data_IF_150687074014
#
_entry.id   IF_150687074014
#
_cell.length_a   1.000
_cell.length_b   1.000
_cell.length_c   1.000
_cell.angle_alpha   90.00
_cell.angle_beta   90.00
_cell.angle_gamma   90.00
#
_symmetry.space_group_name_H-M   'P 1'
#
loop_
_entity.id
_entity.type
_entity.pdbx_description
1 polymer ?
#
# COMPACT_ATOMS: atom_id res chain seq x y z
N UNK A 1 24.79 -0.21 -61.06
CA UNK A 1 24.89 0.36 -59.73
C UNK A 1 24.48 1.67 -60.33
N UNK A 2 23.30 2.09 -60.05
CA UNK A 2 22.85 3.35 -60.27
C UNK A 2 21.78 3.88 -59.46
N UNK A 3 22.46 5.14 -58.81
CA UNK A 3 21.90 5.98 -57.62
C UNK A 3 20.57 6.56 -58.19
N UNK A 4 19.60 6.50 -57.33
CA UNK A 4 18.67 7.81 -57.90
C UNK A 4 18.15 7.64 -56.24
N UNK A 5 17.81 9.66 -55.68
CA UNK A 5 17.20 9.46 -54.58
C UNK A 5 16.15 10.51 -54.79
N UNK A 6 15.10 11.16 -54.00
CA UNK A 6 14.27 11.92 -53.70
C UNK A 6 12.64 11.12 -54.24
N UNK A 7 11.55 11.76 -53.39
CA UNK A 7 11.30 12.63 -52.55
C UNK A 7 9.62 13.00 -52.29
N UNK A 8 9.37 13.39 -50.99
CA UNK A 8 7.70 13.78 -51.43
C UNK A 8 6.47 12.98 -50.64
N UNK A 9 6.38 13.56 -49.29
CA UNK A 9 4.74 14.21 -49.28
C UNK A 9 3.40 13.24 -48.80
N UNK A 10 3.51 12.60 -47.55
CA UNK A 10 2.42 13.11 -46.71
C UNK A 10 0.97 13.48 -47.54
N UNK A 11 -0.12 12.69 -46.44
CA UNK A 11 -0.94 13.52 -46.12
C UNK A 11 -2.05 12.93 -45.45
N UNK A 12 -1.93 13.45 -43.93
CA UNK A 12 -2.85 13.39 -42.93
C UNK A 12 -4.37 12.88 -43.55
N UNK A 13 -4.98 12.02 -42.65
CA UNK A 13 -6.56 11.99 -42.68
C UNK A 13 -6.88 11.79 -40.95
N UNK A 14 -6.69 12.98 -40.31
CA UNK A 14 -7.70 13.18 -38.89
C UNK A 14 -8.86 12.63 -39.17
N UNK A 15 -9.49 11.83 -38.29
CA UNK A 15 -10.91 11.55 -38.10
C UNK A 15 -11.14 11.87 -35.98
N UNK A 16 -10.83 12.22 -35.72
CA UNK A 16 -12.17 12.67 -34.20
C UNK A 16 -12.74 11.32 -33.84
N UNK A 17 -12.82 10.65 -33.02
CA UNK A 17 -12.92 11.38 -31.84
C UNK A 17 -14.07 11.28 -30.66
N UNK A 18 -14.32 9.73 -29.84
CA UNK A 18 -15.14 10.29 -28.76
C UNK A 18 -14.73 9.24 -27.87
N UNK A 19 -13.88 9.76 -26.99
CA UNK A 19 -13.78 9.63 -25.45
C UNK A 19 -14.96 9.83 -24.80
N UNK A 20 -15.75 8.74 -24.45
CA UNK A 20 -16.35 9.45 -22.79
C UNK A 20 -15.53 9.50 -21.85
N UNK A 21 -15.73 10.20 -21.68
CA UNK A 21 -14.88 10.89 -20.60
C UNK A 21 -15.94 10.63 -19.58
N UNK A 22 -15.53 9.18 -18.71
CA UNK A 22 -16.03 8.96 -17.50
C UNK A 22 -15.58 9.85 -16.20
N UNK A 23 -16.74 10.34 -15.46
CA UNK A 23 -15.88 11.07 -14.55
C UNK A 23 -15.76 10.33 -13.46
N UNK A 24 -14.35 10.60 -13.60
CA UNK A 24 -13.25 9.65 -12.64
C UNK A 24 -12.97 10.30 -11.06
N UNK A 25 -14.24 9.64 -10.89
CA UNK A 25 -14.51 9.12 -9.42
C UNK A 25 -14.19 7.58 -8.85
N UNK A 26 -12.95 7.58 -8.53
CA UNK A 26 -12.56 6.34 -8.22
C UNK A 26 -13.20 5.92 -6.85
N UNK A 27 -13.51 5.10 -7.06
CA UNK A 27 -14.66 3.99 -5.76
C UNK A 27 -13.95 4.40 -4.76
N UNK A 28 -14.52 4.17 -3.71
CA UNK A 28 -14.30 4.50 -2.19
C UNK A 28 -13.89 2.63 -1.93
N UNK A 29 -12.60 2.65 -0.87
CA UNK A 29 -12.51 1.08 -0.62
C UNK A 29 -13.70 0.69 0.23
N UNK A 30 -13.67 -0.75 -0.16
CA UNK A 30 -15.26 -0.95 0.16
C UNK A 30 -14.63 -1.55 1.84
N UNK A 31 -13.12 -1.99 1.70
CA UNK A 31 -12.95 -2.39 3.45
C UNK A 31 -11.90 -1.12 3.84
N UNK A 32 -11.97 -0.60 5.42
CA UNK A 32 -10.90 -0.16 5.84
C UNK A 32 -9.61 -0.25 5.95
N UNK A 33 -8.72 0.68 5.68
CA UNK A 33 -7.62 0.36 5.20
C UNK A 33 -7.11 1.28 7.04
N UNK A 34 -5.72 0.38 7.32
CA UNK A 34 -5.52 1.14 8.69
C UNK A 34 -3.88 1.47 7.98
N UNK A 35 -4.09 2.79 8.72
CA UNK A 35 -2.51 3.98 8.88
C UNK A 35 -2.18 2.73 10.20
N UNK A 36 -0.55 3.14 9.87
CA UNK A 36 0.43 2.94 11.47
C UNK A 36 -0.84 4.04 12.62
N UNK A 37 -0.95 3.50 13.71
CA UNK A 37 -1.34 4.00 14.36
C UNK A 37 -0.60 5.48 14.94
N UNK A 38 -1.51 6.24 15.52
CA UNK A 38 -0.32 7.57 15.47
C UNK A 38 0.60 7.65 17.20
N UNK A 39 0.19 6.73 17.96
CA UNK A 39 0.51 6.89 19.22
C UNK A 39 1.88 5.90 19.11
N UNK A 40 2.13 4.53 17.99
CA UNK A 40 2.45 3.89 17.28
C UNK A 40 4.00 5.02 16.93
N UNK A 41 3.01 6.08 15.89
CA UNK A 41 3.98 6.86 14.89
C UNK A 41 4.72 7.85 15.66
N UNK A 42 4.58 8.14 16.97
CA UNK A 42 5.06 8.58 18.04
C UNK A 42 6.27 8.29 18.93
N UNK A 43 6.25 7.06 18.90
CA UNK A 43 7.50 5.72 19.25
C UNK A 43 8.23 5.83 18.06
N UNK A 44 7.57 5.23 16.84
CA UNK A 44 8.96 5.71 16.13
C UNK A 44 9.12 6.72 15.19
N UNK A 45 9.18 7.74 15.84
CA UNK A 45 9.93 8.85 15.24
C UNK A 45 11.25 8.87 16.55
N UNK A 46 11.12 8.14 17.16
CA UNK A 46 11.88 8.43 18.83
C UNK A 46 12.73 7.10 18.89
N UNK A 47 12.17 5.69 18.21
CA UNK A 47 12.93 4.65 18.76
C UNK A 47 12.21 3.41 17.66
N UNK A 48 12.61 2.71 16.93
CA UNK A 48 12.15 2.01 15.82
C UNK A 48 11.58 0.39 16.47
N UNK A 49 10.94 -0.30 16.09
CA UNK A 49 11.01 -1.66 16.20
C UNK A 49 12.04 -2.52 16.72
N UNK A 50 13.29 -2.23 16.04
CA UNK A 50 14.46 -2.83 16.34
C UNK A 50 14.97 -2.22 17.51
N UNK A 51 14.96 -1.73 18.02
CA UNK A 51 15.34 -0.41 19.13
C UNK A 51 16.26 0.45 18.21
N UNK A 52 16.16 1.29 17.51
CA UNK A 52 17.50 2.01 16.88
C UNK A 52 16.94 3.17 16.49
N UNK A 53 17.29 4.45 16.95
CA UNK A 53 16.61 6.23 16.61
C UNK A 53 16.39 5.96 15.72
N UNK A 54 15.35 7.11 15.45
CA UNK A 54 14.81 7.56 13.82
C UNK A 54 15.38 8.55 13.32
N UNK A 55 15.96 8.74 12.19
CA UNK A 55 17.19 9.45 11.35
C UNK A 55 15.88 10.02 10.38
N UNK A 56 15.62 11.22 10.74
CA UNK A 56 14.55 11.76 9.76
C UNK A 56 15.62 12.71 8.75
N UNK A 57 15.40 12.75 7.25
CA UNK A 57 15.80 13.49 5.96
C UNK A 57 14.73 13.80 5.27
N UNK A 58 15.14 14.69 4.10
CA UNK A 58 14.75 15.02 3.62
C UNK A 58 14.51 14.26 2.32
N UNK A 59 13.22 14.23 1.66
CA UNK A 59 13.19 13.23 0.58
C UNK A 59 13.33 14.21 -0.90
N UNK A 60 14.33 14.24 -1.60
CA UNK A 60 14.46 14.88 -2.79
C UNK A 60 13.47 14.87 -3.47
N UNK A 61 13.20 13.41 -3.87
CA UNK A 61 12.30 12.77 -5.06
C UNK A 61 10.80 12.65 -4.73
N UNK A 62 10.49 12.54 -3.59
CA UNK A 62 9.20 12.16 -3.67
C UNK A 62 9.03 10.31 -3.52
N UNK A 63 7.43 10.15 -3.95
CA UNK A 63 7.39 8.52 -4.36
C UNK A 63 7.75 7.51 -3.00
N UNK A 64 8.44 7.83 -1.94
CA UNK A 64 8.27 6.85 -0.88
C UNK A 64 6.65 6.59 -0.46
N UNK A 65 6.09 5.23 0.18
CA UNK A 65 4.66 5.43 0.43
C UNK A 65 4.97 5.39 1.91
N UNK A 66 4.31 6.28 2.04
CA UNK A 66 4.14 6.64 3.52
C UNK A 66 2.94 5.90 4.39
N UNK A 67 3.55 5.51 5.30
CA UNK A 67 2.71 4.17 6.13
C UNK A 67 2.12 5.00 7.15
N UNK A 68 2.22 6.36 7.71
CA UNK A 68 1.49 6.99 8.71
C UNK A 68 -0.18 8.04 7.87
N UNK A 69 0.12 8.21 6.62
CA UNK A 69 -0.94 9.32 5.69
C UNK A 69 -1.17 8.17 4.51
N UNK A 70 -0.83 6.80 4.23
CA UNK A 70 -1.25 6.11 3.48
C UNK A 70 -1.48 6.58 1.47
N UNK A 71 -0.42 8.04 1.97
CA UNK A 71 0.39 8.54 0.61
C UNK A 71 1.60 8.22 -0.20
N UNK A 72 2.21 8.73 -0.89
CA UNK A 72 3.56 8.72 -1.13
C UNK A 72 3.35 10.14 -0.98
N UNK A 73 4.85 9.93 -0.45
CA UNK A 73 5.92 11.41 -0.16
C UNK A 73 5.83 12.26 -1.23
N UNK A 74 6.54 13.74 -1.03
CA UNK A 74 6.32 14.79 -1.81
C UNK A 74 7.75 14.93 -2.04
N UNK A 75 8.24 15.49 -3.06
CA UNK A 75 9.91 16.31 -2.68
C UNK A 75 9.66 16.78 -1.83
N UNK A 76 10.98 17.36 -1.02
CA UNK A 76 11.03 18.38 -0.02
C UNK A 76 10.32 17.59 1.19
N UNK A 77 9.94 16.60 1.76
CA UNK A 77 9.10 16.50 2.40
C UNK A 77 10.17 15.25 3.26
N UNK A 78 10.08 16.26 4.50
CA UNK A 78 10.76 15.05 6.12
C UNK A 78 10.35 13.79 6.39
N UNK A 79 10.86 13.00 5.83
CA UNK A 79 10.68 10.89 5.94
C UNK A 79 11.52 10.88 6.96
N UNK A 80 11.30 9.31 7.33
CA UNK A 80 12.28 8.84 8.09
C UNK A 80 12.10 7.58 7.55
N UNK A 81 12.86 6.51 7.06
CA UNK A 81 13.11 4.88 7.33
C UNK A 81 13.22 4.30 8.66
N UNK A 82 12.17 3.46 8.90
CA UNK A 82 12.35 3.19 10.22
C UNK A 82 11.81 1.49 10.10
N UNK A 83 12.65 0.40 11.41
CA UNK A 83 11.51 -0.83 11.33
C UNK A 83 10.75 -0.53 11.96
N UNK A 84 9.39 -1.58 11.35
CA UNK A 84 8.23 -1.61 11.93
C UNK A 84 7.83 -3.17 12.05
N UNK A 85 7.34 -3.87 13.51
CA UNK A 85 6.93 -4.24 13.16
C UNK A 85 4.76 -4.96 13.30
N UNK A 86 4.04 -4.96 12.63
CA UNK A 86 2.70 -4.62 11.86
C UNK A 86 2.45 -6.38 12.83
N UNK A 87 2.45 -7.28 12.68
CA UNK A 87 1.79 -8.25 13.46
C UNK A 87 2.45 -8.45 14.87
N UNK A 88 3.26 -7.87 15.34
CA UNK A 88 3.93 -7.44 16.87
C UNK A 88 2.97 -6.75 17.65
N UNK A 89 2.42 -5.45 16.74
CA UNK A 89 1.78 -3.98 17.08
C UNK A 89 0.46 -4.38 17.81
N UNK A 90 -0.25 -5.38 16.15
CA UNK A 90 -1.54 -5.71 16.41
C UNK A 90 -1.71 -7.02 17.77
N UNK A 91 -1.03 -8.17 17.88
CA UNK A 91 -0.68 -8.96 18.84
C UNK A 91 -0.66 -8.03 20.26
N UNK A 92 0.17 -7.16 20.19
CA UNK A 92 -0.19 -6.75 21.29
C UNK A 92 -1.52 -5.90 21.85
N UNK A 93 -2.41 -5.49 21.01
CA UNK A 93 -3.29 -4.83 21.16
C UNK A 93 -4.45 -5.84 21.00
N UNK A 94 -4.59 -7.28 20.71
CA UNK A 94 -5.37 -8.65 20.73
C UNK A 94 -5.27 -9.00 21.58
N UNK A 95 -4.02 -9.32 22.53
CA UNK A 95 -3.55 -10.89 23.16
C UNK A 95 -3.20 -12.21 21.84
N UNK A 96 -2.91 -11.86 21.34
CA UNK A 96 -2.55 -12.95 19.82
C UNK A 96 -0.74 -13.30 20.17
N UNK A 97 -0.90 -14.36 19.68
CA UNK A 97 0.73 -15.24 20.22
C UNK A 97 1.23 -15.52 18.52
N UNK A 98 1.99 -14.34 17.75
CA UNK A 98 1.66 -14.81 16.67
C UNK A 98 3.34 -15.98 16.18
N UNK A 99 4.39 -15.39 17.73
CA UNK A 99 5.57 -16.47 17.37
C UNK A 99 6.57 -15.81 16.10
N UNK A 100 7.31 -17.57 15.49
CA UNK A 100 8.32 -17.08 14.40
C UNK A 100 7.43 -16.35 13.22
N UNK A 101 5.94 -16.08 13.35
CA UNK A 101 5.51 -15.44 12.02
C UNK A 101 5.62 -13.69 12.10
N UNK A 102 5.98 -13.50 13.67
CA UNK A 102 6.24 -11.96 13.63
C UNK A 102 7.27 -11.23 13.02
N UNK A 103 7.00 -10.94 11.51
CA UNK A 103 7.85 -10.36 11.11
C UNK A 103 8.17 -8.76 11.18
N UNK A 104 9.01 -8.54 11.23
CA UNK A 104 9.92 -6.73 11.08
C UNK A 104 10.56 -6.64 9.40
N UNK A 105 10.12 -5.22 9.20
CA UNK A 105 10.64 -4.49 7.91
C UNK A 105 10.59 -3.11 8.34
N UNK A 106 11.55 -2.99 6.82
CA UNK A 106 11.31 -1.08 6.99
C UNK A 106 10.14 -0.54 6.43
N UNK A 107 9.40 0.56 6.25
CA UNK A 107 8.82 1.73 6.53
C UNK A 107 8.94 3.10 6.55
N UNK A 108 8.80 3.51 5.53
CA UNK A 108 8.54 4.90 5.23
C UNK A 108 7.49 5.95 6.25
N UNK A 109 7.74 6.93 6.93
CA UNK A 109 6.97 7.53 8.13
C UNK A 109 7.27 9.24 7.75
N UNK A 110 6.84 10.02 8.13
CA UNK A 110 6.55 11.30 8.16
C UNK A 110 7.68 11.39 9.68
N UNK A 111 8.71 12.54 9.10
CA UNK A 111 10.06 12.81 10.17
C UNK A 111 9.20 13.15 11.28
N UNK A 112 8.02 14.24 11.18
CA UNK A 112 7.16 14.66 12.10
C UNK A 112 5.63 14.47 12.32
N UNK A 113 5.01 14.91 13.15
CA UNK A 113 3.33 14.73 13.67
C UNK A 113 2.88 15.14 11.85
N UNK A 114 2.06 13.82 11.41
CA UNK A 114 1.05 14.53 10.69
C UNK A 114 -0.28 13.92 10.47
N UNK A 115 -1.22 14.67 9.20
CA UNK A 115 -2.49 15.00 9.77
C UNK A 115 -3.39 13.74 9.35
N UNK A 116 -2.62 12.11 8.98
CA UNK A 116 -3.39 10.78 9.16
C UNK A 116 -3.60 10.60 7.34
N UNK A 117 -3.88 9.39 7.57
CA UNK A 117 -5.54 9.59 5.77
C UNK A 117 -6.19 10.56 5.47
N UNK A 118 -6.11 10.56 4.34
CA UNK A 118 -7.37 11.45 3.78
C UNK A 118 -8.75 10.74 3.38
N UNK A 119 -9.90 11.13 4.17
CA UNK A 119 -11.07 10.47 3.71
C UNK A 119 -11.48 10.03 2.46
N UNK A 120 -11.86 8.93 2.04
CA UNK A 120 -12.34 8.58 0.48
C UNK A 120 -11.61 8.35 -0.40
N UNK A 121 -10.50 8.06 -0.19
CA UNK A 121 -9.13 7.60 -1.36
C UNK A 121 -9.78 5.65 -1.53
N UNK A 122 -8.83 5.02 -2.61
CA UNK A 122 -9.64 4.07 -2.92
C UNK A 122 -8.37 3.41 -1.77
N UNK A 123 -7.87 1.91 -2.31
CA UNK A 123 -6.97 1.47 -2.12
C UNK A 123 -5.08 1.99 -2.31
N UNK A 124 -4.93 2.05 -1.12
CA UNK A 124 -3.40 2.78 -0.81
C UNK A 124 -2.54 2.20 -1.50
N UNK A 125 -1.25 2.77 -2.79
CA UNK A 125 -0.71 2.17 -3.83
C UNK A 125 -1.32 1.40 -4.71
N UNK A 126 -2.35 1.14 -4.76
CA UNK A 126 -3.21 0.68 -5.80
C UNK A 126 -3.08 1.29 -7.03
N UNK A 127 -2.00 0.52 -8.26
CA UNK A 127 -1.75 1.14 -9.24
C UNK A 127 -1.75 -0.37 -10.70
N UNK A 128 -2.14 -0.06 -11.76
CA UNK A 128 -2.05 -1.19 -12.71
C UNK A 128 -0.44 -1.44 -12.29
N UNK A 129 -0.20 -2.82 -13.05
CA UNK A 129 1.22 -3.28 -13.26
C UNK A 129 2.00 -3.88 -11.79
N UNK A 130 1.53 -2.76 -10.66
CA UNK A 130 1.96 -3.44 -9.49
C UNK A 130 1.72 -4.65 -8.86
N UNK A 131 3.15 -5.14 -7.67
CA UNK A 131 2.90 -6.64 -7.40
C UNK A 131 2.37 -6.29 -5.81
N UNK A 132 1.46 -7.24 -5.57
CA UNK A 132 0.63 -7.08 -4.30
C UNK A 132 0.78 -8.84 -3.15
N UNK A 133 1.75 -8.84 -2.52
CA UNK A 133 1.40 -10.19 -1.82
C UNK A 133 0.33 -9.69 -0.77
N UNK A 134 -0.54 -10.31 -0.55
CA UNK A 134 -2.03 -10.31 0.37
C UNK A 134 -1.66 -11.58 1.60
N UNK A 135 -1.40 -11.10 2.53
CA UNK A 135 -1.27 -12.42 3.27
C UNK A 135 -2.69 -12.19 4.41
N UNK A 136 -3.11 -13.21 5.10
CA UNK A 136 -4.35 -13.82 6.04
C UNK A 136 -3.77 -14.29 7.33
N UNK A 137 -4.23 -13.55 8.09
CA UNK A 137 -4.02 -14.00 9.58
C UNK A 137 -5.41 -14.67 10.11
N UNK A 138 -5.03 -15.18 11.06
CA UNK A 138 -6.19 -16.39 12.06
C UNK A 138 -5.93 -15.37 13.18
N UNK A 139 -6.70 -15.60 14.32
CA UNK A 139 -6.68 -14.53 15.54
C UNK A 139 -5.92 -14.76 16.49
N UNK A 140 -5.03 -16.04 16.61
CA UNK A 140 -4.06 -16.22 16.57
C UNK A 140 -2.98 -15.55 16.08
N UNK A 141 -2.90 -14.99 14.87
CA UNK A 141 -1.51 -14.44 14.39
C UNK A 141 -0.85 -15.26 13.50
N UNK A 142 -1.79 -16.61 12.87
CA UNK A 142 -0.55 -17.62 12.10
C UNK A 142 -1.20 -17.15 10.81
N UNK A 143 -0.43 -17.28 9.89
CA UNK A 143 -0.47 -17.33 8.53
C UNK A 143 -1.79 -17.74 8.29
N UNK A 144 -2.71 -18.36 7.55
CA UNK A 144 -4.41 -18.79 7.58
C UNK A 144 -4.09 -19.19 5.99
N UNK A 145 -3.27 -18.08 4.98
CA UNK A 145 -3.45 -18.09 3.56
C UNK A 145 -2.63 -17.11 2.89
N UNK A 146 -3.05 -16.61 1.81
CA UNK A 146 -2.40 -15.45 0.90
C UNK A 146 -2.62 -15.53 -0.71
N UNK A 147 -2.97 -14.23 -1.04
CA UNK A 147 -2.63 -14.16 -2.51
C UNK A 147 -1.58 -13.27 -3.23
N UNK A 148 -1.24 -13.55 -4.37
CA UNK A 148 -0.51 -12.84 -5.28
C UNK A 148 -0.70 -12.09 -5.93
N UNK A 149 -1.45 -10.70 -5.79
CA UNK A 149 -2.07 -9.82 -7.16
C UNK A 149 -1.05 -9.15 -7.93
N UNK A 150 -1.39 -9.29 -9.12
CA UNK A 150 -0.61 -8.66 -9.70
C UNK A 150 -1.67 -7.46 -10.72
N UNK A 151 -1.78 -6.51 -10.30
CA UNK A 151 -3.22 -5.68 -10.07
C UNK A 151 -3.14 -4.60 -11.65
N UNK A 152 -4.29 -4.53 -12.00
CA UNK A 152 -4.70 -5.09 -13.56
C UNK A 152 -5.48 -3.34 -13.70
N UNK A 153 -5.86 -2.74 -14.60
CA UNK A 153 -6.35 -1.19 -14.53
C UNK A 153 -6.84 -0.92 -13.44
N UNK A 154 -8.01 -1.74 -12.91
CA UNK A 154 -9.20 -1.92 -12.56
C UNK A 154 -8.55 -2.20 -10.99
N UNK A 155 -7.78 -1.77 -10.27
CA UNK A 155 -6.46 -2.01 -9.54
C UNK A 155 -7.29 -2.12 -8.37
N UNK A 156 -8.26 -1.20 -7.68
CA UNK A 156 -9.01 -1.11 -6.46
C UNK A 156 -9.94 -2.17 -6.34
N UNK A 157 -10.62 -2.62 -7.39
CA UNK A 157 -11.51 -3.80 -7.39
C UNK A 157 -10.94 -4.73 -7.32
N UNK A 158 -9.43 -5.34 -8.02
CA UNK A 158 -9.02 -6.25 -7.88
C UNK A 158 -8.28 -6.48 -6.02
N UNK A 159 -7.92 -5.34 -5.30
CA UNK A 159 -7.32 -5.52 -4.11
C UNK A 159 -8.68 -5.69 -2.97
N UNK A 160 -9.59 -5.09 -3.49
CA UNK A 160 -11.04 -5.69 -3.08
C UNK A 160 -11.70 -7.17 -3.18
N UNK A 161 -11.82 -7.39 -4.67
CA UNK A 161 -11.82 -9.21 -4.50
C UNK A 161 -11.42 -10.04 -3.65
N UNK A 162 -9.38 -9.68 -3.62
CA UNK A 162 -8.64 -10.54 -2.66
C UNK A 162 -9.18 -9.99 -0.96
N UNK A 163 -9.43 -9.10 -0.80
CA UNK A 163 -10.21 -8.76 0.97
C UNK A 163 -11.60 -9.29 1.15
N UNK A 164 -12.48 -9.65 0.04
CA UNK A 164 -14.01 -10.63 -0.26
C UNK A 164 -13.46 -11.78 -0.16
N UNK A 165 -12.55 -12.19 -0.77
CA UNK A 165 -11.91 -13.57 -0.60
C UNK A 165 -11.06 -14.49 0.87
N UNK A 166 -10.40 -12.84 1.00
CA UNK A 166 -9.98 -13.31 2.59
C UNK A 166 -10.91 -13.50 3.67
N UNK A 167 -11.61 -12.21 3.83
CA UNK A 167 -12.86 -12.50 5.09
C UNK A 167 -14.14 -13.50 4.81
N UNK A 168 -14.53 -14.05 3.58
CA UNK A 168 -15.17 -15.49 3.33
C UNK A 168 -14.89 -16.17 4.25
N UNK A 169 -13.92 -16.62 4.48
CA UNK A 169 -13.44 -17.67 5.73
C UNK A 169 -13.37 -16.56 6.68
N UNK A 170 -14.44 -17.35 8.33
CA UNK A 170 -14.40 -16.05 9.34
C UNK A 170 -12.93 -16.39 9.96
N UNK A 171 -12.16 -17.38 9.42
CA UNK A 171 -11.15 -17.35 10.54
C UNK A 171 -10.17 -16.19 10.28
N UNK A 172 -10.15 -15.75 9.19
CA UNK A 172 -9.48 -14.58 9.08
C UNK A 172 -9.91 -13.25 9.50
N UNK A 173 -9.00 -12.97 9.95
CA UNK A 173 -9.69 -11.51 11.21
C UNK A 173 -8.36 -10.36 10.62
N UNK A 174 -7.55 -10.53 10.21
CA UNK A 174 -6.33 -9.93 9.61
C UNK A 174 -6.05 -10.01 8.62
N UNK A 175 -6.13 -8.77 7.53
CA UNK A 175 -5.21 -9.03 6.31
C UNK A 175 -3.74 -7.87 6.09
N UNK A 176 -2.91 -8.81 5.68
CA UNK A 176 -1.56 -7.43 5.66
C UNK A 176 -1.46 -7.16 4.07
N UNK A 177 -1.67 -6.05 3.38
CA UNK A 177 -0.83 -5.79 2.09
C UNK A 177 0.24 -5.61 2.07
N UNK A 178 1.31 -5.70 0.82
CA UNK A 178 2.90 -5.73 1.08
C UNK A 178 3.18 -5.66 -0.25
N UNK A 179 4.36 -5.26 -0.47
CA UNK A 179 5.03 -4.58 -2.14
C UNK A 179 5.68 -6.14 -2.24
N UNK A 180 5.61 -6.67 -3.07
CA UNK A 180 6.38 -8.01 -3.83
C UNK A 180 7.75 -7.51 -4.20
N UNK A 181 8.22 -6.53 -4.59
CA UNK A 181 9.30 -5.83 -4.74
C UNK A 181 10.23 -5.88 -3.84
N UNK A 182 9.80 -5.29 -2.77
CA UNK A 182 10.94 -5.29 -1.61
C UNK A 182 9.89 -6.24 -0.26
N UNK A 183 8.97 -6.17 -0.18
CA UNK A 183 8.16 -7.21 0.65
C UNK A 183 7.76 -6.33 2.05
N UNK A 184 7.79 -5.00 1.49
CA UNK A 184 7.33 -4.05 2.98
C UNK A 184 5.72 -4.14 3.41
N UNK A 185 5.87 -3.93 4.31
CA UNK A 185 4.26 -3.95 5.00
C UNK A 185 3.70 -2.74 3.85
N UNK A 186 2.54 -2.61 3.32
CA UNK A 186 2.08 -1.52 3.09
C UNK A 186 0.62 -0.74 4.25
N UNK A 187 -0.19 -1.70 4.43
CA UNK A 187 -0.97 -1.60 5.34
C UNK A 187 -1.82 -2.73 5.77
N UNK A 188 -2.89 -2.39 6.77
CA UNK A 188 -3.33 -3.72 7.19
C UNK A 188 -5.10 -3.37 7.34
N UNK A 189 -5.56 -4.49 7.46
CA UNK A 189 -7.79 -4.34 6.75
C UNK A 189 -7.47 -5.73 7.85
N UNK A 190 -9.26 -5.14 8.97
CA UNK A 190 -9.42 -5.77 9.52
C UNK A 190 -10.74 -6.05 8.93
N UNK A 191 -11.35 -7.93 9.57
CA UNK A 191 -11.90 -8.20 9.16
C UNK A 191 -13.68 -7.44 9.91
N UNK A 192 -14.38 -7.70 9.33
CA UNK A 192 -16.06 -6.98 9.76
C UNK A 192 -15.86 -7.51 11.58
N UNK A 193 -16.06 -6.82 12.44
CA UNK A 193 -16.28 -7.41 13.63
C UNK A 193 -17.59 -7.95 14.29
N UNK A 194 -17.43 -9.03 14.24
CA UNK A 194 -18.57 -9.83 14.96
C UNK A 194 -19.50 -10.65 13.91
N UNK A 195 -18.79 -11.50 13.20
CA UNK A 195 -19.74 -12.63 12.28
C UNK A 195 -19.95 -13.79 13.09
#
# INVERSE_FOLDING_TARGET
>A
MTTHARDTAGRDTARAGAAHAADGKVPAARYAVRAIDPAVLEELRRRDDAGRPAEPYTDPEGGAPLRCCLRLSRAGERIALVSYAPLRRWAAATGARPGAYEEQGPVFVHGEACEGPAEGAGYPFARPGALRNVRFYDAAGRIHGGRLLELPEAADEAVGRALDEAFADPAVVLVHVRAVEYGCFHYEVRGPEGR
#
